data_IF_506007277165
#
_entry.id   IF_506007277165
#
_cell.length_a   1.000
_cell.length_b   1.000
_cell.length_c   1.000
_cell.angle_alpha   90.00
_cell.angle_beta   90.00
_cell.angle_gamma   90.00
#
_symmetry.space_group_name_H-M   'P 1'
#
loop_
_entity.id
_entity.type
_entity.pdbx_description
1 polymer ?
#
# COMPACT_ATOMS: atom_id res chain seq x y z
N UNK A 1 7.46 -15.31 18.83
CA UNK A 1 5.95 -15.07 19.21
C UNK A 1 5.68 -13.90 18.15
N UNK A 2 5.12 -14.13 16.78
CA UNK A 2 5.07 -12.67 15.42
C UNK A 2 3.82 -11.93 16.65
N UNK A 3 4.18 -10.82 16.45
CA UNK A 3 4.20 -9.62 16.55
C UNK A 3 3.19 -9.37 15.97
N UNK A 4 1.92 -9.39 15.85
CA UNK A 4 0.61 -9.60 14.98
C UNK A 4 0.48 -8.10 15.40
N UNK A 5 0.53 -7.08 14.54
CA UNK A 5 -0.41 -6.14 14.95
C UNK A 5 -2.29 -6.21 14.93
N UNK A 6 -2.77 -6.12 16.13
CA UNK A 6 -3.93 -6.12 16.40
C UNK A 6 -4.85 -5.19 15.95
N UNK A 7 -5.66 -5.26 15.18
CA UNK A 7 -6.50 -3.59 14.78
C UNK A 7 -7.68 -3.78 16.15
N UNK A 8 -7.35 -2.58 16.55
CA UNK A 8 -8.48 -2.44 17.33
C UNK A 8 -9.38 -1.14 17.38
N UNK A 9 -11.04 -1.66 17.19
CA UNK A 9 -11.71 -0.59 16.73
C UNK A 9 -13.02 -0.19 17.90
N UNK A 10 -13.86 0.02 18.47
CA UNK A 10 -14.98 -0.08 19.30
C UNK A 10 -15.83 1.26 18.75
N UNK A 11 -15.83 2.34 17.85
CA UNK A 11 -16.27 3.38 17.29
C UNK A 11 -16.98 2.77 15.98
N UNK A 12 -18.06 3.04 16.02
CA UNK A 12 -19.75 2.43 14.78
C UNK A 12 -18.45 3.21 13.26
N UNK A 13 -17.92 4.18 13.52
CA UNK A 13 -17.67 4.79 11.87
C UNK A 13 -16.15 3.79 11.66
N UNK A 14 -15.31 3.64 13.09
CA UNK A 14 -13.96 2.65 12.11
C UNK A 14 -14.93 0.83 12.16
N UNK A 15 -15.79 0.58 13.07
CA UNK A 15 -15.98 -0.69 13.24
C UNK A 15 -16.65 -0.82 11.22
N UNK A 16 -17.33 0.08 10.88
CA UNK A 16 -18.10 0.64 9.18
C UNK A 16 -16.92 0.02 8.18
N UNK A 17 -15.70 0.96 8.71
CA UNK A 17 -14.21 0.74 7.85
C UNK A 17 -14.36 -0.58 7.67
N UNK A 18 -13.82 -1.20 8.47
CA UNK A 18 -13.29 -2.85 9.03
C UNK A 18 -14.63 -3.66 7.82
N UNK A 19 -15.39 -3.84 8.38
CA UNK A 19 -16.72 -4.94 7.82
C UNK A 19 -16.81 -3.96 5.80
N UNK A 20 -16.05 -2.97 5.65
CA UNK A 20 -15.93 -2.49 4.34
C UNK A 20 -15.01 -2.99 3.65
N UNK A 21 -13.86 -3.38 5.06
CA UNK A 21 -12.47 -4.02 4.55
C UNK A 21 -12.29 -5.26 4.24
N UNK A 22 -13.22 -5.92 4.88
CA UNK A 22 -13.85 -7.47 4.84
C UNK A 22 -14.44 -7.57 3.74
N UNK A 23 -15.66 -6.80 3.47
CA UNK A 23 -16.25 -7.28 2.29
C UNK A 23 -15.21 -6.84 0.52
N UNK A 24 -14.40 -5.45 0.61
CA UNK A 24 -13.12 -5.80 -0.26
C UNK A 24 -12.13 -6.82 -0.74
N UNK A 25 -11.86 -7.46 0.86
CA UNK A 25 -11.08 -8.55 0.49
C UNK A 25 -11.80 -9.63 -0.29
N UNK A 26 -12.75 -9.90 -0.25
CA UNK A 26 -13.29 -10.86 -1.41
C UNK A 26 -13.17 -10.60 -2.97
N UNK A 27 -12.72 -9.63 -2.87
CA UNK A 27 -12.64 -8.95 -4.36
C UNK A 27 -11.12 -8.88 -4.76
N UNK A 28 -10.74 -9.49 -6.15
CA UNK A 28 -9.10 -8.99 -6.51
C UNK A 28 -9.00 -7.39 -6.61
N UNK A 29 -10.16 -6.45 -6.78
CA UNK A 29 -10.05 -5.38 -7.56
C UNK A 29 -8.53 -4.54 -6.13
N UNK A 30 -7.96 -3.49 -6.63
CA UNK A 30 -7.26 -2.52 -6.03
C UNK A 30 -8.16 -1.87 -5.15
N UNK A 31 -7.64 -1.79 -3.67
CA UNK A 31 -8.21 -0.83 -2.79
C UNK A 31 -7.07 0.35 -2.28
N UNK A 32 -7.69 1.18 -2.02
CA UNK A 32 -7.20 2.88 -1.87
C UNK A 32 -7.87 2.88 -0.86
N UNK A 33 -6.62 3.14 0.70
CA UNK A 33 -6.35 3.62 1.77
C UNK A 33 -6.55 4.69 2.08
N UNK A 34 -7.27 5.70 2.18
CA UNK A 34 -7.23 7.71 2.64
C UNK A 34 -6.92 7.50 3.60
N UNK A 35 -6.43 8.40 4.41
CA UNK A 35 -6.57 8.88 5.67
C UNK A 35 -5.22 9.22 6.75
N UNK A 36 -5.12 10.01 7.74
CA UNK A 36 -3.74 10.46 8.29
C UNK A 36 -2.63 9.84 8.94
N UNK A 37 -1.65 10.15 8.92
CA UNK A 37 -0.44 9.47 8.79
C UNK A 37 -0.64 8.97 10.76
N UNK A 38 -0.72 7.54 11.09
CA UNK A 38 -0.80 7.15 12.45
C UNK A 38 -2.37 6.95 12.40
N UNK A 39 -3.06 6.47 10.99
CA UNK A 39 -4.47 6.38 11.89
C UNK A 39 -4.71 4.63 11.91
N UNK A 40 -3.53 3.67 11.28
CA UNK A 40 -4.12 2.36 11.24
C UNK A 40 -4.10 2.10 9.82
N UNK A 41 -3.70 2.61 8.50
CA UNK A 41 -3.81 2.15 7.78
C UNK A 41 -3.17 0.99 6.76
N UNK A 42 -1.76 0.59 7.64
CA UNK A 42 -1.26 -0.48 7.37
C UNK A 42 -1.78 -2.22 7.92
N UNK A 43 -2.74 -1.45 9.03
CA UNK A 43 -3.63 -2.42 9.65
C UNK A 43 -4.90 -3.15 9.27
N UNK A 44 -5.28 -2.29 7.93
CA UNK A 44 -6.42 -2.03 7.37
C UNK A 44 -5.65 -3.19 6.01
N UNK A 45 -4.80 -2.83 5.46
CA UNK A 45 -3.52 -3.65 4.40
C UNK A 45 -3.94 -4.91 5.26
N UNK A 46 -3.46 -5.27 5.85
CA UNK A 46 -3.20 -6.37 6.63
C UNK A 46 -4.59 -7.20 6.93
N UNK A 47 -5.68 -6.52 7.03
CA UNK A 47 -6.77 -6.83 6.86
C UNK A 47 -7.27 -7.44 5.86
N UNK A 48 -7.46 -6.70 5.00
CA UNK A 48 -7.57 -7.07 3.46
C UNK A 48 -7.10 -8.25 3.14
N UNK A 49 -5.39 -8.38 3.38
CA UNK A 49 -4.42 -9.27 2.46
C UNK A 49 -5.27 -10.90 3.80
N UNK A 50 -5.42 -10.64 4.78
CA UNK A 50 -5.77 -12.00 5.75
C UNK A 50 -7.22 -12.09 5.39
N UNK A 51 -7.99 -11.60 4.84
CA UNK A 51 -9.63 -11.88 4.77
C UNK A 51 -9.84 -11.86 3.17
N UNK A 52 -8.43 -11.88 2.27
CA UNK A 52 -8.65 -12.09 0.80
C UNK A 52 -8.23 -13.70 0.65
N UNK A 53 -8.64 -14.73 -0.62
CA UNK A 53 -8.06 -15.35 -1.57
C UNK A 53 -6.92 -15.85 -1.36
N UNK A 54 -6.18 -14.84 -0.62
CA UNK A 54 -4.49 -14.90 -0.94
C UNK A 54 -3.55 -14.94 0.24
N UNK A 55 -4.60 -15.13 1.56
CA UNK A 55 -3.91 -14.63 2.91
C UNK A 55 -2.94 -15.74 3.06
N UNK A 56 -2.48 -17.04 2.05
CA UNK A 56 -1.46 -17.73 2.56
C UNK A 56 -0.47 -17.45 1.63
N UNK A 57 -0.84 -16.10 0.97
CA UNK A 57 0.92 -16.02 -0.10
C UNK A 57 1.25 -14.80 0.73
N UNK A 58 2.14 -14.30 0.04
CA UNK A 58 3.35 -12.90 0.96
C UNK A 58 2.54 -11.54 1.08
N UNK A 59 1.91 -11.12 1.99
CA UNK A 59 1.91 -9.71 2.14
C UNK A 59 3.35 -9.05 2.23
N UNK A 60 3.68 -7.75 0.87
CA UNK A 60 4.57 -7.31 0.65
C UNK A 60 4.22 -6.01 1.00
N UNK A 61 4.96 -5.36 2.00
CA UNK A 61 4.80 -3.82 2.01
C UNK A 61 6.01 -3.41 2.14
N UNK A 62 5.57 -1.65 1.13
CA UNK A 62 6.92 -0.83 0.66
C UNK A 62 6.03 0.49 1.25
N UNK A 63 6.93 1.42 1.90
CA UNK A 63 6.11 2.84 1.79
C UNK A 63 7.39 3.70 0.88
N UNK A 64 6.18 3.87 -0.27
CA UNK A 64 7.01 4.68 -1.37
C UNK A 64 7.40 6.16 -0.81
N UNK A 65 7.38 6.71 0.72
CA UNK A 65 8.24 7.77 0.78
C UNK A 65 9.65 7.72 1.28
N UNK A 66 9.96 6.24 1.19
CA UNK A 66 11.55 5.93 1.36
C UNK A 66 12.33 5.67 0.09
N UNK A 67 11.50 5.72 -1.49
CA UNK A 67 12.66 5.95 -2.51
C UNK A 67 12.95 6.88 -2.98
N UNK A 68 14.14 7.25 -3.12
CA UNK A 68 14.95 7.88 -3.86
C UNK A 68 14.50 8.25 -5.15
N UNK A 69 13.99 9.16 -5.65
CA UNK A 69 13.06 9.63 -7.11
C UNK A 69 13.95 8.72 -7.91
N UNK A 70 15.22 8.88 -8.14
CA UNK A 70 16.39 8.04 -9.33
C UNK A 70 16.46 6.65 -9.38
N UNK A 71 15.48 6.38 -8.41
CA UNK A 71 15.61 4.60 -8.04
C UNK A 71 14.13 4.20 -7.81
N UNK A 72 13.53 4.77 -7.65
CA UNK A 72 11.94 4.52 -7.46
C UNK A 72 11.64 3.29 -8.26
N UNK A 73 11.56 3.37 -9.72
CA UNK A 73 11.23 2.41 -10.58
C UNK A 73 12.31 1.01 -10.81
N UNK A 74 13.53 1.20 -9.92
CA UNK A 74 14.72 0.13 -9.96
C UNK A 74 13.53 -0.42 -8.80
N UNK A 75 13.54 0.34 -7.80
CA UNK A 75 12.54 -0.47 -6.14
C UNK A 75 11.53 -0.74 -6.65
N UNK A 76 10.77 -0.51 -7.53
CA UNK A 76 9.37 -0.92 -7.33
C UNK A 76 9.36 -2.30 -8.70
N UNK A 77 10.18 -1.87 -9.85
CA UNK A 77 9.61 -2.77 -11.00
C UNK A 77 11.61 -3.61 -10.96
N UNK A 78 12.38 -3.28 -10.25
CA UNK A 78 13.39 -4.08 -10.53
C UNK A 78 14.46 -3.55 -11.48
N UNK A 79 15.67 -3.74 -11.94
CA UNK A 79 16.63 -3.77 -12.67
C UNK A 79 17.32 -4.88 -12.98
N UNK A 80 17.77 -5.02 -14.31
CA UNK A 80 19.06 -5.81 -14.74
C UNK A 80 20.23 -4.98 -14.70
N UNK A 81 21.44 -5.88 -14.32
CA UNK A 81 22.96 -5.88 -13.98
C UNK A 81 23.30 -4.71 -15.47
N UNK A 82 23.75 -3.29 -15.19
CA UNK A 82 24.44 -2.29 -15.79
C UNK A 82 23.22 -1.52 -16.78
N UNK A 83 22.16 -1.90 -16.28
CA UNK A 83 20.98 -0.89 -16.13
C UNK A 83 21.11 0.73 -16.31
N UNK A 84 21.86 1.19 -14.77
CA UNK A 84 22.39 2.70 -14.97
C UNK A 84 23.80 2.26 -14.08
N UNK A 85 24.07 3.12 -14.06
CA UNK A 85 25.51 3.68 -13.06
C UNK A 85 25.11 3.59 -11.61
N UNK A 86 25.73 2.05 -11.20
CA UNK A 86 25.48 1.46 -9.91
C UNK A 86 24.93 0.08 -9.71
N UNK A 87 24.12 -0.10 -10.98
CA UNK A 87 23.20 -1.47 -11.48
C UNK A 87 24.27 -2.21 -11.38
N UNK A 88 25.23 -2.36 -10.09
CA UNK A 88 26.13 -4.05 -10.05
C UNK A 88 25.93 -5.48 -10.29
N UNK A 89 24.43 -5.46 -9.57
CA UNK A 89 23.99 -6.65 -9.86
C UNK A 89 22.35 -6.74 -10.21
N UNK A 90 21.81 -7.70 -10.34
CA UNK A 90 20.26 -7.44 -10.83
C UNK A 90 19.29 -7.11 -9.43
N UNK A 91 18.33 -6.81 -9.64
CA UNK A 91 17.70 -6.57 -8.51
C UNK A 91 15.96 -6.54 -8.83
N UNK A 92 15.31 -7.86 -8.51
CA UNK A 92 14.11 -8.32 -8.90
C UNK A 92 13.05 -7.07 -8.55
N UNK A 93 12.75 -6.42 -7.36
CA UNK A 93 11.90 -4.99 -7.39
C UNK A 93 10.97 -5.43 -6.37
N UNK A 94 9.97 -5.00 -6.10
CA UNK A 94 8.91 -4.73 -5.51
C UNK A 94 7.53 -5.88 -5.67
N UNK A 95 7.58 -5.77 -7.03
CA UNK A 95 6.16 -6.44 -7.71
C UNK A 95 6.27 -7.31 -7.58
N UNK A 96 7.65 -7.69 -8.20
CA UNK A 96 8.22 -9.27 -7.99
C UNK A 96 8.39 -10.27 -6.63
N UNK A 97 9.22 -9.33 -5.69
CA UNK A 97 8.94 -9.82 -3.95
C UNK A 97 7.33 -9.81 -3.83
N UNK A 98 6.67 -9.63 -3.97
CA UNK A 98 5.02 -9.67 -3.44
C UNK A 98 4.26 -10.88 -4.28
N UNK A 99 4.96 -11.50 -5.73
CA UNK A 99 4.39 -12.86 -5.68
C UNK A 99 2.81 -12.57 -6.16
N UNK A 100 2.11 -14.10 -5.77
CA UNK A 100 1.04 -13.90 -6.31
C UNK A 100 0.30 -13.85 -4.86
N UNK A 101 0.99 -13.07 -3.70
CA UNK A 101 0.21 -12.22 -2.54
C UNK A 101 -0.46 -11.15 -2.87
N UNK A 102 -0.11 -10.02 -2.31
CA UNK A 102 -0.33 -8.63 -2.29
C UNK A 102 0.68 -7.86 -1.67
N UNK A 103 0.74 -6.96 -2.42
CA UNK A 103 1.84 -5.54 -2.68
C UNK A 103 0.97 -4.84 -2.05
N UNK A 104 1.39 -3.95 -0.73
CA UNK A 104 1.05 -2.79 -0.29
C UNK A 104 1.87 -1.87 -0.41
N UNK A 105 1.25 -0.92 -1.17
CA UNK A 105 1.65 0.67 -1.45
C UNK A 105 1.54 1.97 -0.77
N UNK A 106 2.03 2.15 0.84
CA UNK A 106 2.24 2.93 1.91
C UNK A 106 3.35 4.24 0.74
N UNK A 107 2.05 5.33 1.29
CA UNK A 107 2.26 6.48 0.78
C UNK A 107 2.59 6.58 -0.75
N UNK A 108 1.43 6.38 -1.45
CA UNK A 108 1.46 6.14 -2.71
C UNK A 108 2.10 7.69 -3.23
N UNK A 109 0.87 8.42 -2.88
CA UNK A 109 0.90 9.87 -3.25
C UNK A 109 2.67 11.12 -2.83
N UNK A 110 4.03 9.72 -2.91
CA UNK A 110 5.30 9.83 -2.86
C UNK A 110 5.73 9.92 -3.77
N UNK A 111 5.23 9.14 -4.54
CA UNK A 111 5.68 8.53 -5.98
C UNK A 111 6.15 9.58 -6.93
N UNK A 112 7.03 9.44 -7.97
CA UNK A 112 7.76 10.40 -8.73
C UNK A 112 6.70 10.28 -10.01
N UNK A 113 6.19 11.11 -10.49
CA UNK A 113 5.26 11.22 -11.69
C UNK A 113 6.03 10.15 -12.86
N UNK A 114 6.74 9.96 -13.36
CA UNK A 114 7.62 9.31 -13.98
C UNK A 114 7.32 7.74 -13.13
N UNK A 115 7.54 6.89 -12.54
CA UNK A 115 7.14 5.98 -12.08
C UNK A 115 5.81 5.79 -11.80
N UNK A 116 4.76 6.87 -11.14
CA UNK A 116 3.31 6.62 -11.72
C UNK A 116 2.68 6.33 -12.68
N UNK A 117 3.63 6.91 -13.83
CA UNK A 117 3.12 6.50 -15.70
C UNK A 117 3.26 5.01 -15.73
N UNK A 118 4.59 4.61 -14.94
CA UNK A 118 4.80 3.08 -15.20
C UNK A 118 3.66 1.98 -14.28
N UNK A 119 3.52 2.59 -13.33
CA UNK A 119 2.28 2.25 -12.40
C UNK A 119 1.11 1.94 -13.15
N UNK A 120 0.78 2.80 -13.75
CA UNK A 120 -0.38 2.73 -14.00
C UNK A 120 -0.65 1.24 -15.18
N UNK A 121 0.51 1.29 -15.90
CA UNK A 121 0.62 0.30 -17.06
C UNK A 121 0.74 -0.91 -16.80
N UNK A 122 1.48 -1.22 -15.54
CA UNK A 122 1.28 -2.66 -14.98
C UNK A 122 -0.37 -2.91 -14.16
N UNK A 123 -1.08 -1.58 -13.61
CA UNK A 123 -2.29 -1.66 -13.12
C UNK A 123 -3.56 -2.11 -14.35
N UNK A 124 -3.33 -1.48 -15.92
CA UNK A 124 -3.77 -1.63 -16.92
C UNK A 124 -3.77 -3.39 -17.72
N UNK A 125 -2.33 -3.37 -17.54
CA UNK A 125 -1.58 -4.74 -18.81
C UNK A 125 -1.67 -5.89 -17.71
N UNK A 126 -1.30 -6.01 -16.54
CA UNK A 126 -0.53 -6.78 -15.13
C UNK A 126 0.86 -7.41 -15.78
N UNK A 127 1.56 -6.29 -17.00
CA UNK A 127 2.81 -6.64 -17.22
C UNK A 127 3.57 -5.13 -17.25
N UNK A 128 4.73 -5.40 -17.00
CA UNK A 128 5.63 -4.55 -17.07
C UNK A 128 7.55 -5.10 -17.07
N UNK A 129 8.24 -3.86 -17.12
CA UNK A 129 9.64 -4.38 -17.53
C UNK A 129 10.69 -4.18 -16.34
N UNK A 130 11.86 -4.52 -16.42
CA UNK A 130 12.47 -4.50 -14.95
C UNK A 130 13.92 -2.92 -15.68
N UNK A 131 13.69 -2.03 -15.18
CA UNK A 131 14.75 -1.47 -16.03
C UNK A 131 15.87 -2.02 -16.47
N UNK A 132 15.91 -1.32 -17.97
CA UNK A 132 17.13 -1.83 -18.46
C UNK A 132 16.58 -3.43 -19.31
N UNK A 133 15.72 -3.84 -19.12
CA UNK A 133 15.18 -5.07 -19.71
C UNK A 133 14.06 -4.90 -20.99
N UNK A 134 14.02 -5.60 -21.62
CA UNK A 134 12.98 -5.68 -22.84
C UNK A 134 12.19 -6.92 -22.59
N UNK A 135 12.64 -7.62 -21.53
CA UNK A 135 11.72 -9.15 -20.83
C UNK A 135 10.63 -8.43 -20.45
N UNK A 136 8.98 -8.92 -20.80
CA UNK A 136 8.23 -8.82 -20.35
C UNK A 136 7.79 -9.60 -19.13
N UNK A 137 7.03 -9.03 -17.93
CA UNK A 137 7.08 -9.77 -16.93
C UNK A 137 5.33 -9.71 -16.53
N UNK A 138 4.59 -10.76 -15.87
CA UNK A 138 3.38 -10.30 -15.40
C UNK A 138 3.69 -10.27 -13.71
N UNK A 139 2.60 -9.47 -13.46
CA UNK A 139 2.16 -9.00 -11.91
C UNK A 139 1.50 -9.88 -11.67
N UNK A 140 1.59 -10.67 -11.00
CA UNK A 140 -0.09 -12.19 -10.27
C UNK A 140 -0.27 -11.28 -8.94
N UNK A 141 0.46 -10.22 -8.41
CA UNK A 141 -0.06 -10.00 -7.16
C UNK A 141 -1.15 -8.50 -7.21
N UNK A 142 -1.80 -8.65 -6.24
CA UNK A 142 -3.10 -7.64 -6.01
C UNK A 142 -2.08 -6.57 -5.67
N UNK A 143 -2.68 -5.41 -5.97
CA UNK A 143 -2.02 -3.87 -5.13
C UNK A 143 -3.47 -3.52 -4.12
N UNK A 144 -2.66 -3.12 -3.01
CA UNK A 144 -3.64 -2.10 -1.54
C UNK A 144 -2.77 -1.23 -1.71
N UNK A 145 -3.16 0.20 -1.97
CA UNK A 145 -2.61 1.53 -1.61
C UNK A 145 -3.13 2.10 -0.67
N UNK A 146 -1.90 3.35 0.53
CA UNK A 146 -2.48 3.77 1.04
C UNK A 146 -2.22 5.18 1.33
N UNK A 147 -2.75 6.40 1.66
CA UNK A 147 -1.89 7.64 1.31
C UNK A 147 -2.69 8.64 2.34
N UNK A 148 -1.77 9.78 3.17
CA UNK A 148 -2.48 10.74 4.10
C UNK A 148 -2.62 11.78 3.23
N UNK A 149 -2.32 11.90 1.69
CA UNK A 149 -2.44 13.18 0.80
C UNK A 149 -4.11 12.99 0.28
N UNK A 150 -4.42 14.19 -0.12
CA UNK A 150 -5.52 14.59 -0.32
C UNK A 150 -5.24 14.44 -2.17
N UNK A 151 -5.50 13.20 -2.86
CA UNK A 151 -5.39 13.06 -4.41
C UNK A 151 -5.59 14.11 -5.28
N UNK A 152 -6.96 13.97 -4.92
CA UNK A 152 -7.51 15.02 -5.67
C UNK A 152 -6.67 16.72 -5.95
N UNK A 153 -6.10 16.74 -4.73
CA UNK A 153 -5.99 18.52 -4.62
C UNK A 153 -3.96 17.69 -5.18
N UNK A 154 -3.44 16.80 -5.19
CA UNK A 154 -2.41 16.46 -5.75
C UNK A 154 -2.86 16.43 -7.19
N UNK A 155 -3.77 15.48 -7.83
CA UNK A 155 -3.71 15.62 -8.99
C UNK A 155 -4.08 17.57 -9.89
N UNK A 156 -5.06 18.20 -9.04
CA UNK A 156 -4.98 19.52 -9.37
C UNK A 156 -4.01 19.84 -9.58
N UNK A 157 -3.17 19.69 -8.34
CA UNK A 157 -1.55 20.14 -8.39
C UNK A 157 -0.28 19.95 -9.41
N UNK A 158 -0.96 18.98 -9.99
CA UNK A 158 0.31 17.85 -11.55
C UNK A 158 1.10 17.39 -10.88
N UNK A 159 1.00 16.68 -9.40
CA UNK A 159 1.63 16.25 -9.00
C UNK A 159 1.10 14.70 -8.92
N UNK A 160 0.20 14.05 -9.18
CA UNK A 160 -0.30 12.97 -9.28
C UNK A 160 -0.90 13.09 -10.75
N UNK A 161 -0.95 11.83 -11.40
CA UNK A 161 -1.47 12.02 -12.50
C UNK A 161 -3.29 11.29 -12.38
N UNK A 162 -4.11 11.75 -13.45
CA UNK A 162 -5.49 11.97 -12.73
C UNK A 162 -5.68 10.38 -13.37
N UNK A 163 -5.14 9.80 -14.75
CA UNK A 163 -5.63 8.35 -15.16
C UNK A 163 -5.31 7.32 -13.77
N UNK A 164 -4.00 7.19 -13.07
CA UNK A 164 -3.63 7.01 -12.11
C UNK A 164 -4.74 6.74 -11.08
N UNK A 165 -5.01 7.89 -10.45
CA UNK A 165 -6.07 7.88 -9.39
C UNK A 165 -7.27 7.56 -9.68
N UNK A 166 -8.07 7.70 -10.60
CA UNK A 166 -9.21 6.86 -11.37
C UNK A 166 -8.67 5.09 -11.43
N UNK A 167 -7.81 4.88 -11.53
CA UNK A 167 -7.37 3.64 -11.40
C UNK A 167 -7.07 3.05 -10.05
N UNK A 168 -6.70 3.88 -9.23
CA UNK A 168 -6.75 3.63 -7.83
C UNK A 168 -8.18 3.82 -7.02
N UNK A 169 -8.91 4.80 -7.54
CA UNK A 169 -10.02 5.24 -6.79
C UNK A 169 -11.37 3.96 -7.05
N UNK A 170 -11.04 2.71 -7.45
CA UNK A 170 -11.76 2.00 -7.14
C UNK A 170 -12.51 1.62 -6.42
N UNK A 171 -12.43 0.88 -5.38
CA UNK A 171 -12.72 0.62 -3.89
C UNK A 171 -11.62 1.45 -2.96
N UNK A 172 -12.41 2.16 -2.23
CA UNK A 172 -11.94 3.58 -1.20
C UNK A 172 -12.30 3.24 0.04
N UNK A 173 -11.34 2.92 0.63
CA UNK A 173 -11.75 3.26 2.35
C UNK A 173 -10.70 4.36 2.83
N UNK A 174 -12.05 5.30 2.93
CA UNK A 174 -11.47 6.16 4.45
C UNK A 174 -11.45 6.02 5.81
N UNK A 175 -10.47 6.17 6.29
CA UNK A 175 -10.01 6.18 7.93
C UNK A 175 -10.15 7.08 8.56
N UNK A 176 -11.15 7.75 9.57
CA UNK A 176 -11.35 8.40 10.27
C UNK A 176 -10.12 8.98 11.33
N UNK A 177 -10.00 10.20 11.23
CA UNK A 177 -8.88 11.23 12.31
C UNK A 177 -9.44 10.43 13.37
N UNK A 178 -7.95 10.20 14.25
CA UNK A 178 -8.49 9.51 16.19
C UNK A 178 -9.68 10.36 16.50
N UNK A 179 -9.79 11.63 16.64
CA UNK A 179 -10.61 12.99 16.68
C UNK A 179 -11.72 12.90 16.53
N UNK A 180 -12.55 11.89 15.69
CA UNK A 180 -13.72 11.73 14.91
C UNK A 180 -14.14 10.43 15.49
N UNK A 181 -12.98 9.42 16.29
CA UNK A 181 -13.38 8.44 16.94
C UNK A 181 -13.36 8.18 18.47
N UNK A 182 -13.80 8.83 19.36
CA UNK A 182 -13.11 9.38 20.99
C UNK A 182 -13.37 7.94 21.54
N UNK A 183 -14.21 7.02 21.07
CA UNK A 183 -14.28 5.55 21.56
C UNK A 183 -13.60 4.57 21.58
N UNK A 184 -12.67 4.67 20.61
CA UNK A 184 -11.35 4.06 20.26
C UNK A 184 -10.26 4.19 21.11
N UNK A 185 -10.21 5.52 21.77
CA UNK A 185 -9.37 6.11 22.74
C UNK A 185 -8.92 5.45 23.99
N UNK A 186 -10.22 4.74 24.53
CA UNK A 186 -9.85 3.93 25.75
C UNK A 186 -9.48 2.33 24.92
N UNK A 187 -9.83 2.00 24.76
CA UNK A 187 -9.23 0.47 23.78
C UNK A 187 -7.82 1.03 23.31
N UNK A 188 -7.56 1.14 22.90
CA UNK A 188 -5.62 1.89 22.25
C UNK A 188 -5.71 2.47 23.42
N UNK A 189 -5.44 3.23 24.46
CA UNK A 189 -5.14 3.32 25.58
C UNK A 189 -4.77 2.06 26.38
N UNK A 190 -5.43 1.13 26.34
CA UNK A 190 -5.56 -0.21 26.92
C UNK A 190 -4.81 -0.66 26.52
N UNK A 191 -4.85 -0.88 25.37
CA UNK A 191 -3.89 -1.73 24.43
C UNK A 191 -2.02 -1.37 24.37
N UNK A 192 -2.20 -0.47 24.78
CA UNK A 192 -0.65 0.15 24.36
C UNK A 192 0.04 0.22 26.08
N UNK A 193 -0.87 0.44 27.26
CA UNK A 193 -0.81 0.36 28.47
C UNK A 193 -0.05 -0.88 28.69
N UNK A 194 -0.59 -2.26 27.99
CA UNK A 194 -0.48 -3.74 28.19
C UNK A 194 0.61 -4.10 26.93
N UNK A 195 1.02 -3.59 26.27
CA UNK A 195 2.13 -3.86 25.20
C UNK A 195 3.05 -3.25 25.43
N UNK A 196 3.60 -2.04 25.97
CA UNK A 196 4.99 -1.52 26.98
C UNK A 196 4.72 -1.46 28.39
N UNK A 197 3.37 -1.02 29.06
CA UNK A 197 3.72 -0.90 30.43
C UNK A 197 4.47 -1.82 31.18
N UNK A 198 4.73 -3.37 30.65
CA UNK A 198 5.77 -4.08 31.20
C UNK A 198 7.05 -4.28 30.77
N UNK A 199 7.47 -3.10 30.14
CA UNK A 199 8.72 -2.92 29.41
C UNK A 199 9.66 -2.09 30.68
N UNK A 200 9.40 -2.38 31.83
CA UNK A 200 10.07 -1.17 33.05
C UNK A 200 10.31 -2.22 34.19
#
# INVERSE_FOLDING_TARGET
MSSEQELICVSPEMCQVVEQAQRFAATSATVLIEGESGTGKELLAGLLHRCSSRADAPLYKVNCASFQESLADSELFGHEQGAFTGAVKRHDGCIHAAGNGTLFLDEIGELPLATQAKLLRVLEENEYHRVGSTETLRMQARIAAATNRDLRKEVAAGRFREDLYHRLDVLTLHVPPLRDRPEDIQALACHFLRRFGNEG
#
